data_IF_828811804709
#
_entry.id   IF_828811804709
#
_cell.length_a   1.000
_cell.length_b   1.000
_cell.length_c   1.000
_cell.angle_alpha   90.00
_cell.angle_beta   90.00
_cell.angle_gamma   90.00
#
_symmetry.space_group_name_H-M   'P 1'
#
loop_
_entity.id
_entity.type
_entity.pdbx_description
1 polymer ?
#
# COMPACT_ATOMS: atom_id res chain seq x y z
N UNK A 1 -5.99 25.10 -12.28
CA UNK A 1 -5.55 24.49 -11.56
C UNK A 1 -6.54 23.14 -11.06
N UNK A 2 -5.93 22.48 -11.70
CA UNK A 2 -7.44 20.59 -11.40
C UNK A 2 -7.11 20.09 -10.40
N UNK A 3 -8.76 20.53 -9.53
CA UNK A 3 -9.06 20.01 -8.69
C UNK A 3 -8.91 18.36 -8.75
N UNK A 4 -7.92 17.51 -8.22
CA UNK A 4 -8.00 15.72 -7.89
C UNK A 4 -9.80 16.02 -7.63
N UNK A 5 -10.54 14.80 -8.43
CA UNK A 5 -12.11 14.56 -7.53
C UNK A 5 -11.72 13.47 -6.59
N UNK A 6 -12.25 13.71 -5.59
CA UNK A 6 -12.16 13.48 -4.19
C UNK A 6 -13.18 11.95 -4.45
N UNK A 7 -12.43 10.94 -4.30
CA UNK A 7 -13.22 9.79 -4.43
C UNK A 7 -14.63 9.33 -3.88
N UNK A 8 -15.71 10.07 -4.39
CA UNK A 8 -17.04 9.86 -4.41
C UNK A 8 -17.01 8.73 -4.33
N UNK A 9 -16.74 7.72 -3.17
CA UNK A 9 -16.74 6.16 -2.59
C UNK A 9 -16.69 6.09 -1.47
N UNK A 10 -17.74 5.78 -0.67
CA UNK A 10 -17.64 5.01 0.50
C UNK A 10 -17.57 3.60 0.56
N UNK A 11 -15.95 3.21 -0.80
CA UNK A 11 -15.48 2.04 -0.68
C UNK A 11 -15.62 1.30 0.42
N UNK A 12 -16.17 0.87 1.64
CA UNK A 12 -15.56 -0.07 2.38
C UNK A 12 -14.67 -1.13 2.16
N UNK A 13 -13.85 -1.12 2.73
CA UNK A 13 -12.23 -2.41 2.29
C UNK A 13 -12.14 -2.29 3.61
N UNK A 14 -12.38 -3.97 3.88
CA UNK A 14 -11.54 -4.32 5.25
C UNK A 14 -9.94 -4.89 4.65
N UNK A 15 -9.63 -5.38 6.33
CA UNK A 15 -8.49 -5.71 6.44
C UNK A 15 -7.93 -7.29 5.31
N UNK A 16 -9.04 -7.62 5.23
CA UNK A 16 -9.30 -9.29 4.84
C UNK A 16 -9.63 -9.09 3.38
N UNK A 17 -10.28 -7.64 2.46
CA UNK A 17 -9.84 -7.53 1.49
C UNK A 17 -8.58 -7.25 0.50
N UNK A 18 -7.65 -6.80 1.51
CA UNK A 18 -6.19 -6.54 1.52
C UNK A 18 -5.34 -7.62 1.54
N UNK A 19 -5.63 -9.19 1.56
CA UNK A 19 -5.18 -10.03 1.48
C UNK A 19 -5.00 -10.47 0.37
N UNK A 20 -3.66 -11.28 0.33
CA UNK A 20 -3.21 -11.68 -1.18
C UNK A 20 -2.11 -11.11 -1.93
N UNK A 21 -2.02 -11.33 -3.01
CA UNK A 21 -1.05 -10.69 -3.79
C UNK A 21 -1.71 -9.39 -4.82
N UNK A 22 -0.73 -8.53 -5.00
CA UNK A 22 -1.16 -7.36 -5.00
C UNK A 22 0.21 -6.85 -5.93
N UNK A 23 0.12 -5.55 -6.74
CA UNK A 23 1.23 -5.17 -7.76
C UNK A 23 0.90 -3.17 -7.45
N UNK A 24 1.95 -3.30 -7.29
CA UNK A 24 2.75 -1.87 -6.17
C UNK A 24 3.57 -1.31 -7.39
N UNK A 25 3.26 -0.16 -7.84
CA UNK A 25 3.77 0.81 -8.50
C UNK A 25 3.86 2.03 -8.23
N UNK A 26 5.05 2.76 -7.82
CA UNK A 26 5.87 3.43 -7.73
C UNK A 26 6.88 4.59 -8.86
N UNK A 27 6.75 5.82 -8.53
CA UNK A 27 7.74 5.98 -9.36
C UNK A 27 8.17 5.93 -11.07
N UNK A 28 7.47 5.25 -11.26
CA UNK A 28 7.85 4.44 -12.87
C UNK A 28 7.96 2.95 -12.72
N UNK A 29 8.63 2.26 -11.76
CA UNK A 29 8.64 1.34 -10.98
C UNK A 29 7.40 0.11 -10.75
N UNK A 30 7.65 -1.15 -11.20
CA UNK A 30 6.02 -2.15 -10.88
C UNK A 30 6.84 -3.48 -9.91
N UNK A 31 5.88 -3.62 -8.70
CA UNK A 31 6.64 -4.36 -8.25
C UNK A 31 5.01 -5.41 -7.72
N UNK A 32 5.87 -7.03 -7.21
CA UNK A 32 4.48 -7.82 -6.65
C UNK A 32 4.78 -7.27 -4.58
N UNK A 33 3.68 -6.80 -3.99
CA UNK A 33 3.46 -6.13 -3.05
C UNK A 33 2.57 -7.54 -2.28
N UNK A 34 2.80 -8.56 -1.67
CA UNK A 34 2.02 -9.97 -0.81
C UNK A 34 1.72 -9.31 0.61
N UNK A 35 0.31 -9.62 0.49
CA UNK A 35 -0.14 -8.77 1.84
C UNK A 35 -1.33 -9.81 3.15
N UNK A 36 -0.61 -10.12 4.28
CA UNK A 36 -1.22 -11.17 4.74
C UNK A 36 -1.97 -10.84 6.30
N UNK A 37 -2.54 -11.40 7.27
CA UNK A 37 -3.07 -11.25 8.54
C UNK A 37 -2.13 -11.34 9.41
N UNK A 38 -0.67 -11.98 9.49
CA UNK A 38 0.32 -12.37 10.23
C UNK A 38 0.57 -11.35 10.90
N UNK A 39 0.53 -11.28 12.59
CA UNK A 39 0.88 -10.43 13.39
C UNK A 39 2.36 -10.04 12.88
N UNK A 40 2.80 -8.67 12.66
CA UNK A 40 4.43 -8.00 12.91
C UNK A 40 4.25 -6.94 13.33
N UNK A 41 5.68 -6.64 13.70
CA UNK A 41 5.79 -5.45 14.76
C UNK A 41 5.60 -3.78 13.64
N UNK A 42 4.45 -4.08 14.35
CA UNK A 42 3.72 -2.66 14.16
C UNK A 42 2.48 -2.44 13.11
N UNK A 43 2.30 -3.93 13.18
CA UNK A 43 0.89 -4.17 11.84
C UNK A 43 1.02 -5.97 12.09
N UNK A 44 0.76 -6.28 10.52
CA UNK A 44 0.67 -7.41 9.62
C UNK A 44 2.00 -7.30 8.51
N UNK A 45 1.62 -8.86 8.49
CA UNK A 45 3.25 -9.10 7.51
C UNK A 45 2.69 -8.58 6.02
N UNK A 46 4.11 -8.04 5.30
CA UNK A 46 4.07 -7.31 4.30
C UNK A 46 5.13 -7.86 3.76
N UNK A 47 5.74 -8.45 2.00
CA UNK A 47 6.33 -8.55 1.50
C UNK A 47 6.68 -7.99 -0.07
N UNK A 48 7.14 -7.70 -0.44
CA UNK A 48 7.24 -7.50 -1.89
C UNK A 48 8.32 -7.95 -2.55
N UNK A 49 8.28 -8.20 -4.04
CA UNK A 49 8.96 -9.28 -4.86
C UNK A 49 9.14 -9.01 -6.19
N UNK A 50 10.65 -8.62 -6.51
CA UNK A 50 10.82 -7.90 -7.92
C UNK A 50 10.89 -6.72 -7.90
N UNK A 51 11.02 -6.03 -6.67
CA UNK A 51 11.02 -4.39 -6.69
C UNK A 51 12.70 -3.70 -6.82
N UNK A 52 12.55 -2.76 -7.58
CA UNK A 52 13.88 -2.09 -8.16
C UNK A 52 13.70 -1.04 -7.21
N UNK A 53 12.75 -0.31 -6.59
CA UNK A 53 13.00 0.75 -6.32
C UNK A 53 13.39 0.53 -4.30
N UNK A 54 14.17 0.96 -4.08
CA UNK A 54 14.69 0.84 -2.58
C UNK A 54 13.50 0.68 -1.54
N UNK A 55 12.43 1.72 -1.74
CA UNK A 55 11.36 2.36 -0.77
C UNK A 55 10.57 1.22 -0.85
N UNK A 56 10.27 0.81 -1.89
CA UNK A 56 9.39 -0.65 -1.80
C UNK A 56 10.11 -1.79 -1.83
N UNK A 57 11.23 -2.31 -1.81
CA UNK A 57 12.22 -3.17 -0.89
C UNK A 57 12.14 -3.27 0.14
N UNK A 58 11.93 -1.89 1.10
CA UNK A 58 12.08 -2.23 2.67
C UNK A 58 11.16 -2.25 3.32
N UNK A 59 9.68 -2.68 2.26
CA UNK A 59 8.29 -2.84 3.07
C UNK A 59 8.36 -4.29 3.56
N UNK A 60 7.93 -4.46 5.11
CA UNK A 60 8.37 -5.69 5.62
C UNK A 60 6.73 -5.72 6.44
N UNK A 61 5.79 -4.66 6.61
CA UNK A 61 5.36 -4.73 7.10
C UNK A 61 3.66 -3.79 6.54
N UNK A 62 2.31 -3.77 6.49
CA UNK A 62 1.48 -3.09 6.36
C UNK A 62 0.38 -2.98 8.01
N UNK A 63 -0.31 -1.94 8.19
CA UNK A 63 -1.29 -1.69 8.68
C UNK A 63 -2.40 -0.79 8.45
N UNK A 64 -3.73 -0.90 8.70
CA UNK A 64 -5.02 -0.27 8.46
C UNK A 64 -5.80 0.77 9.81
N UNK A 65 -4.92 1.92 8.78
CA UNK A 65 -5.97 2.82 10.11
C UNK A 65 -7.43 3.34 9.51
N UNK A 66 -8.20 2.88 10.05
CA UNK A 66 -9.44 3.27 9.23
C UNK A 66 -9.72 2.83 7.90
N UNK A 67 -9.91 3.41 6.92
CA UNK A 67 -9.58 3.09 5.68
C UNK A 67 -8.07 3.48 5.04
N UNK A 68 -7.22 4.13 5.77
CA UNK A 68 -5.96 4.34 5.01
C UNK A 68 -4.95 3.38 5.44
N UNK A 69 -4.28 2.52 4.18
CA UNK A 69 -3.31 1.36 4.64
C UNK A 69 -2.08 1.78 4.61
N UNK A 70 -1.48 1.47 5.22
CA UNK A 70 0.31 1.85 5.64
C UNK A 70 1.08 0.83 5.26
N UNK A 71 2.06 1.18 4.64
CA UNK A 71 3.38 0.08 4.47
C UNK A 71 4.43 0.73 5.44
N UNK A 72 4.68 -0.04 6.07
CA UNK A 72 5.67 -0.32 6.89
C UNK A 72 7.43 -0.86 6.47
N UNK A 73 8.17 -0.26 7.14
CA UNK A 73 9.49 -1.12 7.24
C UNK A 73 9.70 -2.37 8.36
N UNK A 74 10.95 -2.91 8.68
CA UNK A 74 11.54 -3.45 9.37
C UNK A 74 11.69 -2.81 10.80
N UNK A 75 11.81 -1.81 10.59
CA UNK A 75 11.70 -0.66 12.04
C UNK A 75 10.06 -0.11 12.39
N UNK A 76 9.32 -0.61 11.27
CA UNK A 76 7.93 0.10 11.61
C UNK A 76 7.85 1.25 11.42
N UNK A 77 8.62 1.96 10.30
CA UNK A 77 8.42 3.44 10.09
C UNK A 77 7.76 3.15 8.73
N UNK A 78 6.92 4.36 8.41
CA UNK A 78 5.74 4.42 7.43
C UNK A 78 6.77 4.68 6.18
N UNK A 79 6.85 3.69 5.15
CA UNK A 79 6.86 3.79 3.66
C UNK A 79 6.26 4.52 3.14
N UNK A 80 4.91 4.03 2.68
CA UNK A 80 4.28 4.77 2.39
C UNK A 80 2.54 4.72 2.64
N UNK A 81 1.60 5.68 2.49
CA UNK A 81 0.28 5.63 2.81
C UNK A 81 -0.35 5.59 1.83
N UNK A 82 -1.43 5.01 1.72
CA UNK A 82 -2.75 4.12 0.16
C UNK A 82 -3.74 4.24 1.02
N UNK A 83 -4.64 4.67 -0.25
CA UNK A 83 -6.07 4.88 0.36
C UNK A 83 -7.07 4.04 -0.56
N UNK A 84 -8.28 3.24 -0.48
CA UNK A 84 -8.87 2.70 -1.28
C UNK A 84 -9.64 3.52 -2.45
N UNK A 85 -9.37 2.94 -3.46
CA UNK A 85 -10.16 3.68 -4.95
C UNK A 85 -10.60 3.03 -5.69
N UNK A 86 -10.67 1.88 -4.95
CA UNK A 86 -11.62 0.69 -5.37
C UNK A 86 -11.34 -0.64 -4.71
N UNK A 87 -12.38 -1.48 -4.91
CA UNK A 87 -12.20 -2.91 -4.15
C UNK A 87 -10.80 -3.26 -4.70
N UNK A 88 -10.32 -3.39 -5.21
CA UNK A 88 -8.99 -3.72 -6.29
C UNK A 88 -7.96 -2.85 -6.75
N UNK A 89 -8.14 -1.73 -6.49
CA UNK A 89 -7.15 -0.12 -6.49
C UNK A 89 -6.90 0.47 -5.29
N UNK A 90 -5.68 0.57 -5.47
CA UNK A 90 -5.42 1.73 -3.92
C UNK A 90 -4.72 2.88 -4.45
N UNK A 91 -4.56 4.15 -4.05
CA UNK A 91 -3.85 4.80 -4.71
C UNK A 91 -2.99 6.25 -3.52
N UNK A 92 -2.04 6.30 -3.48
CA UNK A 92 -1.49 7.02 -2.36
C UNK A 92 -0.11 7.82 -2.42
N UNK A 93 0.76 7.84 -2.05
CA UNK A 93 1.63 8.56 -2.26
C UNK A 93 3.46 7.91 -1.16
N UNK A 94 4.38 8.01 -1.27
CA UNK A 94 5.30 7.35 -0.46
C UNK A 94 5.78 8.22 0.42
N UNK A 95 6.64 8.06 1.54
CA UNK A 95 7.10 8.67 2.69
C UNK A 95 7.96 10.10 2.04
N UNK A 96 8.70 9.79 0.79
CA UNK A 96 9.23 10.46 0.12
C UNK A 96 8.74 11.49 -1.08
N UNK A 97 7.80 11.76 -0.71
CA UNK A 97 6.16 12.19 -1.98
C UNK A 97 6.11 11.52 -2.84
N UNK A 98 6.93 10.49 -3.32
CA UNK A 98 6.36 9.91 -4.94
C UNK A 98 4.99 9.45 -4.59
N UNK A 99 4.39 9.41 -6.39
CA UNK A 99 2.96 8.95 -6.05
C UNK A 99 3.47 7.23 -5.98
N UNK A 100 2.56 6.83 -5.85
CA UNK A 100 2.47 5.05 -5.49
C UNK A 100 0.78 4.83 -5.76
N UNK A 101 0.55 3.65 -6.08
CA UNK A 101 -0.56 2.63 -6.61
C UNK A 101 -0.63 1.43 -6.48
N UNK A 102 -1.78 0.79 -5.82
CA UNK A 102 -1.32 -0.56 -5.87
C UNK A 102 -2.74 -1.33 -6.73
N UNK A 103 -2.32 -2.17 -7.40
CA UNK A 103 -4.23 -3.06 -7.76
C UNK A 103 -3.82 -4.36 -7.50
N UNK A 104 -4.80 -5.24 -7.75
CA UNK A 104 -4.81 -6.53 -7.40
C UNK A 104 -4.11 -7.09 -8.53
N UNK A 105 -3.11 -8.32 -8.22
CA UNK A 105 -2.27 -8.51 -9.40
C UNK A 105 -3.30 -10.06 -9.69
#
# INVERSE_FOLDING_TARGET
MAAAPAPTGNVEVGRTDLLGGWTIAAAGDQCQLFMTLTTWSGGYRASTKGCNNDALKNISAWNMEGRQVQLLNDTGATVARLFPASKTQFNGQTDGGGPVSVSRS
#
